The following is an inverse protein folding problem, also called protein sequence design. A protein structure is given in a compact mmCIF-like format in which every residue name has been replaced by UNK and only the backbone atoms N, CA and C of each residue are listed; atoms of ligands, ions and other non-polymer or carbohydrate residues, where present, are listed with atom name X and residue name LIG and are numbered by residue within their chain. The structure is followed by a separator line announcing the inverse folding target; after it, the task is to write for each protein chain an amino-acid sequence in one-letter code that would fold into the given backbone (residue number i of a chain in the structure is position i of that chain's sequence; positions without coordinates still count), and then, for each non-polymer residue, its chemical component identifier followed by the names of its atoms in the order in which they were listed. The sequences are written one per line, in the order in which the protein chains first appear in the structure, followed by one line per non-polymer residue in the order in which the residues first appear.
data_IF_014697772303
#
_entry.id   IF_014697772303
#
_cell.length_a   1.000
_cell.length_b   1.000
_cell.length_c   1.000
_cell.angle_alpha   90.00
_cell.angle_beta   90.00
_cell.angle_gamma   90.00
#
_symmetry.space_group_name_H-M   'P 1'
#
loop_
_entity.id
_entity.type
_entity.pdbx_description
1 polymer ?
#
# COMPACT_ATOMS: atom_id res chain seq x y z
N UNK A 1 22.26 8.46 -0.94
CA UNK A 1 21.69 7.03 -1.00
C UNK A 1 20.13 6.93 -0.21
N UNK A 2 20.24 7.00 0.89
CA UNK A 2 18.65 6.86 2.12
C UNK A 2 17.89 8.29 1.77
N UNK A 3 18.27 9.12 1.22
CA UNK A 3 17.00 10.21 0.32
C UNK A 3 16.34 9.84 -0.40
N UNK A 4 17.08 8.74 -1.47
CA UNK A 4 16.70 8.50 -3.10
C UNK A 4 15.57 7.51 -2.45
N UNK A 5 15.90 6.43 -1.69
CA UNK A 5 15.51 5.21 -1.20
C UNK A 5 14.02 5.51 -0.13
N UNK A 6 13.75 6.59 0.60
CA UNK A 6 12.51 7.39 1.47
C UNK A 6 11.80 8.14 0.11
N UNK A 7 12.35 8.62 -1.08
CA UNK A 7 11.59 9.68 -2.17
C UNK A 7 11.15 8.53 -2.91
N UNK A 8 11.84 7.50 -3.44
CA UNK A 8 10.75 6.50 -3.96
C UNK A 8 10.37 5.73 -3.48
N UNK A 9 10.19 5.42 -1.65
CA UNK A 9 8.99 4.90 -1.10
C UNK A 9 7.77 6.03 -0.89
N UNK A 10 7.77 7.15 -0.72
CA UNK A 10 7.18 8.20 -0.63
C UNK A 10 6.04 8.51 -1.91
N UNK A 11 6.92 8.09 -3.19
CA UNK A 11 5.77 8.11 -4.52
C UNK A 11 5.32 6.81 -4.85
N UNK A 12 5.83 5.81 -4.46
CA UNK A 12 5.34 5.05 -4.64
C UNK A 12 4.07 4.26 -3.57
N UNK A 13 4.24 5.13 -2.35
CA UNK A 13 3.20 4.74 -1.31
C UNK A 13 1.87 5.78 -2.20
N UNK A 14 1.74 7.06 -2.02
CA UNK A 14 0.90 8.02 -2.87
C UNK A 14 0.64 7.76 -4.19
N UNK A 15 1.48 6.89 -5.52
CA UNK A 15 1.12 6.48 -6.50
C UNK A 15 -0.13 5.08 -5.90
N UNK A 16 0.30 4.41 -5.24
CA UNK A 16 -0.76 3.14 -4.74
C UNK A 16 -1.96 3.52 -3.94
N UNK A 17 -2.09 4.36 -2.97
CA UNK A 17 -2.81 5.09 -3.03
C UNK A 17 -3.52 5.80 -3.04
N UNK A 18 -3.55 6.75 -4.48
CA UNK A 18 -3.81 7.08 -5.11
C UNK A 18 -4.87 6.55 -6.26
N UNK A 19 -4.54 5.26 -6.57
CA UNK A 19 -4.74 4.29 -7.40
C UNK A 19 -5.79 3.82 -6.55
N UNK A 20 -5.86 3.05 -5.53
CA UNK A 20 -6.56 2.16 -4.96
C UNK A 20 -8.19 3.30 -4.54
N UNK A 21 -7.53 4.55 -4.38
CA UNK A 21 -8.81 5.01 -4.02
C UNK A 21 -9.72 5.46 -5.34
N UNK A 22 -9.27 6.15 -6.26
CA UNK A 22 -9.43 6.16 -7.55
C UNK A 22 -10.51 4.73 -7.84
N UNK A 23 -9.80 3.58 -8.20
CA UNK A 23 -10.78 2.40 -7.65
C UNK A 23 -11.47 2.31 -6.84
N UNK A 24 -11.82 3.03 -5.92
CA UNK A 24 -12.83 2.45 -4.44
C UNK A 24 -13.72 3.96 -4.84
N UNK A 25 -13.45 5.11 -5.44
CA UNK A 25 -14.58 5.99 -5.88
C UNK A 25 -15.43 5.59 -7.05
N UNK A 26 -14.52 5.13 -8.36
CA UNK A 26 -15.21 4.71 -9.30
C UNK A 26 -16.25 3.54 -9.09
N UNK A 27 -16.23 2.70 -8.11
CA UNK A 27 -16.78 1.36 -8.12
C UNK A 27 -18.27 2.50 -7.29
N UNK A 28 -18.01 3.39 -6.18
CA UNK A 28 -18.83 4.24 -5.59
C UNK A 28 -19.55 4.73 -6.16
N UNK A 29 -19.06 5.35 -7.44
CA UNK A 29 -20.14 6.06 -8.14
C UNK A 29 -20.35 5.31 -9.26
N UNK A 30 -20.30 3.85 -9.71
CA UNK A 30 -20.78 3.22 -10.93
C UNK A 30 -20.14 3.57 -12.21
N UNK A 31 -18.83 4.49 -12.16
CA UNK A 31 -18.06 5.12 -13.34
C UNK A 31 -18.30 6.21 -13.43
N UNK A 32 -19.34 6.97 -12.48
CA UNK A 32 -19.09 8.35 -13.31
C UNK A 32 -18.73 9.27 -13.05
N UNK A 33 -17.57 8.92 -12.19
CA UNK A 33 -16.31 9.56 -12.31
C UNK A 33 -15.00 9.24 -12.71
N UNK A 34 -15.46 7.92 -12.96
CA UNK A 34 -14.16 7.15 -13.50
C UNK A 34 -13.44 7.66 -14.61
N UNK A 35 -11.82 8.20 -14.48
CA UNK A 35 -11.04 9.09 -15.71
C UNK A 35 -10.96 7.88 -16.74
N UNK A 36 -10.54 8.26 -18.28
CA UNK A 36 -11.00 7.41 -18.95
C UNK A 36 -9.53 6.42 -19.23
N UNK A 37 -8.38 6.92 -18.84
CA UNK A 37 -7.07 5.73 -18.37
C UNK A 37 -7.66 5.18 -17.65
N UNK A 38 -8.73 4.94 -16.72
CA UNK A 38 -8.94 3.62 -15.84
C UNK A 38 -10.36 3.14 -15.67
N UNK A 39 -11.39 3.45 -17.24
CA UNK A 39 -12.25 2.55 -17.49
C UNK A 39 -11.64 1.14 -17.51
N UNK A 40 -11.01 0.76 -17.85
CA UNK A 40 -10.43 -0.86 -17.66
C UNK A 40 -10.85 -1.43 -16.72
N UNK A 41 -11.03 -0.53 -15.51
CA UNK A 41 -11.36 -1.28 -13.98
C UNK A 41 -12.75 -1.59 -13.73
N UNK A 42 -13.68 -0.21 -14.80
CA UNK A 42 -15.08 -0.86 -14.73
C UNK A 42 -15.38 -2.12 -15.29
N UNK A 43 -14.79 -2.44 -16.37
CA UNK A 43 -14.98 -4.18 -17.13
C UNK A 43 -14.65 -5.14 -15.86
N UNK A 44 -13.84 -4.68 -14.84
CA UNK A 44 -13.52 -5.75 -13.99
C UNK A 44 -14.36 -6.58 -13.13
N UNK A 45 -14.98 -5.70 -12.44
CA UNK A 45 -16.32 -5.73 -11.82
C UNK A 45 -17.60 -5.43 -11.63
N UNK A 46 -18.18 -6.08 -12.82
CA UNK A 46 -19.75 -5.71 -12.33
C UNK A 46 -19.84 -5.65 -10.58
N UNK A 47 -20.82 -4.24 -10.90
CA UNK A 47 -21.34 -4.45 -9.41
C UNK A 47 -22.97 -5.28 -9.10
N UNK A 48 -22.15 -6.11 -8.59
CA UNK A 48 -22.92 -7.25 -8.22
C UNK A 48 -23.01 -7.22 -6.64
N UNK A 49 -23.83 -7.64 -6.04
CA UNK A 49 -24.11 -7.59 -4.43
C UNK A 49 -22.39 -8.17 -3.35
N UNK A 50 -22.07 -8.92 -4.00
CA UNK A 50 -20.88 -9.69 -3.65
C UNK A 50 -19.56 -8.50 -3.27
N UNK A 51 -19.65 -7.28 -4.31
CA UNK A 51 -18.41 -6.69 -4.30
C UNK A 51 -18.96 -5.54 -3.98
N UNK A 52 -20.38 -5.21 -3.57
CA UNK A 52 -20.22 -4.07 -2.76
C UNK A 52 -18.93 -3.45 -1.10
N UNK A 53 -18.70 -4.56 -1.27
CA UNK A 53 -17.86 -4.34 0.03
C UNK A 53 -15.93 -3.74 -0.16
N UNK A 54 -16.08 -3.86 -1.45
CA UNK A 54 -14.79 -4.10 -2.01
C UNK A 54 -14.15 -2.45 -1.95
N UNK A 55 -15.09 -1.01 -2.34
CA UNK A 55 -14.55 -0.03 -2.04
C UNK A 55 -14.45 0.55 -0.76
N UNK A 56 -14.96 -0.26 0.40
CA UNK A 56 -14.78 0.35 1.38
C UNK A 56 -13.35 -0.45 2.14
N UNK A 57 -13.39 -1.32 1.76
CA UNK A 57 -12.24 -2.32 1.39
C UNK A 57 -11.25 -1.41 1.22
N UNK A 58 -10.53 -1.05 0.28
CA UNK A 58 -10.21 -0.30 -0.29
C UNK A 58 -9.78 0.60 -0.04
N UNK A 59 -11.13 1.62 0.34
CA UNK A 59 -10.94 2.88 1.37
C UNK A 59 -10.17 2.88 2.17
N UNK A 60 -10.51 1.76 2.95
CA UNK A 60 -10.25 1.75 4.59
C UNK A 60 -8.47 1.21 4.29
N UNK A 61 -7.80 0.49 3.36
CA UNK A 61 -6.42 -0.06 3.23
C UNK A 61 -5.83 1.45 2.68
N UNK A 62 -5.74 1.78 1.86
CA UNK A 62 -5.53 3.27 1.06
C UNK A 62 -5.45 4.49 2.43
N UNK A 63 -6.27 4.52 3.16
CA UNK A 63 -6.24 5.40 4.78
C UNK A 63 -4.89 4.86 5.52
N UNK A 64 -5.25 3.38 5.62
CA UNK A 64 -4.03 2.95 6.61
C UNK A 64 -3.02 2.88 6.24
N UNK A 65 -2.66 2.66 4.48
CA UNK A 65 -1.08 3.00 4.00
C UNK A 65 -0.70 4.31 4.05
N UNK A 66 -1.58 5.47 4.48
CA UNK A 66 -1.34 6.76 4.75
C UNK A 66 -0.48 6.73 5.96
N UNK A 67 -0.57 5.88 7.14
CA UNK A 67 -0.92 6.24 8.39
C UNK A 67 0.41 4.95 8.72
N UNK A 68 1.63 6.06 9.22
CA UNK A 68 2.86 4.95 9.38
C UNK A 68 2.85 3.90 9.78
N UNK A 69 2.44 3.98 11.54
CA UNK A 69 2.22 2.53 12.12
C UNK A 69 1.04 2.00 11.63
N UNK A 70 0.62 1.45 10.31
CA UNK A 70 -0.30 0.82 9.94
C UNK A 70 0.14 0.53 8.80
N UNK A 71 0.88 0.70 7.72
CA UNK A 71 1.53 1.64 6.62
C UNK A 71 1.76 -0.03 5.69
N UNK A 72 3.22 -0.66 6.35
CA UNK A 72 3.16 -1.77 6.05
C UNK A 72 2.11 -3.28 5.93
N UNK A 73 1.67 -3.07 7.15
CA UNK A 73 0.46 -4.13 7.06
C UNK A 73 -0.73 -4.03 5.76
N UNK A 74 -0.93 -2.60 5.65
CA UNK A 74 -2.02 -2.54 4.79
C UNK A 74 -1.71 -2.67 3.48
N UNK A 75 -0.11 -2.11 3.08
CA UNK A 75 0.54 -2.43 1.91
C UNK A 75 0.79 -3.87 1.59
N UNK A 76 0.87 -5.08 3.07
CA UNK A 76 0.55 -6.60 2.39
C UNK A 76 -0.60 -6.90 2.12
N UNK A 77 -2.25 -6.75 2.93
CA UNK A 77 -3.03 -6.80 2.48
C UNK A 77 -3.56 -6.26 0.72
N UNK A 78 -2.69 -5.22 0.48
CA UNK A 78 -2.73 -4.70 -0.63
C UNK A 78 -1.99 -5.78 -1.76
N UNK A 79 -1.08 -5.83 -1.72
CA UNK A 79 -0.48 -7.05 -2.28
C UNK A 79 -1.16 -8.18 -2.58
N UNK A 80 -1.45 -8.81 -1.51
CA UNK A 80 -2.18 -9.89 -1.08
C UNK A 80 -3.58 -9.93 -1.74
N UNK A 81 -4.44 -8.90 -2.41
CA UNK A 81 -5.19 -8.65 -2.98
C UNK A 81 -5.06 -8.58 -4.46
N UNK A 82 -4.11 -7.78 -4.70
CA UNK A 82 -3.63 -7.75 -5.67
C UNK A 82 -3.19 -8.77 -6.97
N UNK A 83 -2.28 -9.45 -5.85
CA UNK A 83 -1.90 -11.08 -6.85
C UNK A 83 -2.95 -11.76 -6.86
N UNK A 84 -3.82 -11.71 -5.78
CA UNK A 84 -5.47 -12.26 -6.15
C UNK A 84 -6.47 -11.98 -6.94
N UNK A 85 -6.23 -11.24 -7.89
CA UNK A 85 -6.35 -10.45 -8.78
C UNK A 85 -5.68 -10.72 -10.44
N UNK A 86 -4.38 -10.02 -10.40
CA UNK A 86 -3.69 -10.53 -10.90
C UNK A 86 -3.68 -12.28 -11.55
N UNK A 87 -4.23 -13.21 -10.84
CA UNK A 87 -4.03 -14.73 -10.74
C UNK A 87 -5.57 -14.66 -11.80
N UNK A 88 -6.67 -14.19 -11.42
CA UNK A 88 -7.88 -14.53 -12.16
C UNK A 88 -7.85 -13.86 -13.14
N UNK A 89 -6.91 -12.59 -13.34
CA UNK A 89 -6.84 -12.07 -15.06
C UNK A 89 -6.01 -12.57 -15.93
N UNK A 90 -4.94 -13.24 -15.27
CA UNK A 90 -4.01 -14.21 -16.02
C UNK A 90 -5.00 -15.68 -16.69
N UNK A 91 -5.99 -15.95 -15.70
CA UNK A 91 -6.40 -17.21 -16.19
C UNK A 91 -7.96 -16.77 -16.90
N UNK A 92 -8.15 -15.63 -17.31
CA UNK A 92 -9.17 -15.22 -18.21
C UNK A 92 -8.61 -14.99 -19.81
N UNK A 93 -7.08 -15.15 -19.44
CA UNK A 93 -6.33 -14.96 -20.93
C UNK A 93 -6.26 -13.20 -21.36
N UNK A 94 -7.03 -12.09 -20.17
CA UNK A 94 -6.64 -10.77 -20.67
C UNK A 94 -5.63 -10.53 -20.29
N UNK A 95 -5.51 -9.31 -20.39
CA UNK A 95 -3.79 -8.11 -20.28
C UNK A 95 -3.95 -8.24 -18.64
N UNK A 96 -2.67 -8.24 -18.43
CA UNK A 96 -2.46 -8.29 -17.33
C UNK A 96 -1.34 -7.19 -16.59
N UNK A 97 -0.86 -6.52 -17.73
CA UNK A 97 0.05 -5.56 -17.47
C UNK A 97 0.33 -4.25 -16.84
N UNK A 98 -1.25 -4.11 -16.93
CA UNK A 98 -1.74 -2.81 -15.80
C UNK A 98 -1.75 -3.06 -14.41
N UNK A 99 -2.05 -4.39 -13.97
CA UNK A 99 -2.20 -5.10 -12.83
C UNK A 99 -0.69 -5.43 -12.12
N UNK A 100 -0.08 -5.57 -13.21
CA UNK A 100 1.44 -6.67 -12.53
C UNK A 100 2.18 -5.01 -12.11
N UNK A 101 2.45 -3.65 -12.93
CA UNK A 101 2.64 -2.72 -12.89
C UNK A 101 2.14 -2.21 -11.75
N UNK A 102 0.84 -2.02 -11.30
CA UNK A 102 0.41 -1.35 -10.31
C UNK A 102 0.60 -2.72 -8.84
N UNK A 103 0.94 -3.96 -8.68
CA UNK A 103 1.19 -4.53 -8.51
C UNK A 103 2.82 -4.75 -7.33
N UNK A 104 4.01 -4.43 -8.60
CA UNK A 104 4.86 -3.92 -8.25
C UNK A 104 4.95 -2.67 -7.61
N UNK A 105 4.72 -1.54 -7.98
CA UNK A 105 4.40 -0.29 -7.12
C UNK A 105 4.07 -0.84 -6.00
N UNK A 106 2.95 -1.28 -5.55
CA UNK A 106 2.56 -2.13 -4.18
C UNK A 106 4.29 -2.51 -3.66
N UNK A 107 4.83 -3.27 -3.98
CA UNK A 107 5.74 -4.42 -3.37
C UNK A 107 6.94 -3.42 -2.94
N UNK A 108 7.14 -2.46 -4.23
CA UNK A 108 7.99 -1.39 -3.91
C UNK A 108 8.26 -0.93 -2.72
N UNK A 109 6.43 -0.24 -2.70
CA UNK A 109 5.94 0.66 -1.11
C UNK A 109 6.21 0.24 -0.14
N UNK A 110 5.59 -1.53 -0.25
CA UNK A 110 5.92 -1.84 1.06
C UNK A 110 7.32 -2.08 1.45
N UNK A 111 8.26 -2.75 0.62
CA UNK A 111 9.67 -2.71 1.18
C UNK A 111 10.47 -1.89 1.30
N UNK A 112 10.31 -0.49 0.82
CA UNK A 112 10.83 0.43 1.42
C UNK A 112 9.90 1.09 2.79
N UNK A 113 8.33 0.76 2.87
CA UNK A 113 8.20 1.01 4.44
C UNK A 113 8.66 0.23 5.49
N UNK A 114 9.14 -1.78 5.04
CA UNK A 114 9.49 -2.27 6.12
C UNK A 114 11.11 -2.05 6.39
N UNK A 115 11.59 -1.37 5.56
CA UNK A 115 13.24 -1.32 5.57
C UNK A 115 13.16 -0.06 6.52
N UNK A 116 11.88 1.23 6.68
CA UNK A 116 11.52 2.16 7.19
C UNK A 116 11.73 1.69 8.55
N UNK A 117 10.67 0.69 9.07
CA UNK A 117 10.10 0.15 10.43
C UNK A 117 11.26 -0.33 10.95
N UNK A 118 11.99 -1.21 10.61
CA UNK A 118 13.20 -1.81 10.87
C UNK A 118 14.19 -1.31 11.44
N UNK A 119 14.72 0.25 10.50
CA UNK A 119 15.28 1.21 10.92
C UNK A 119 14.78 1.83 12.26
N UNK A 120 13.75 2.51 12.28
CA UNK A 120 13.30 3.26 13.34
C UNK A 120 13.26 2.01 14.55
N UNK A 121 12.90 0.69 14.83
CA UNK A 121 13.43 0.64 15.56
C UNK A 121 14.51 -0.14 16.75
N UNK A 122 15.86 -0.48 15.41
CA UNK A 122 17.32 -0.01 15.48
C UNK A 122 17.42 1.07 16.17
N UNK A 123 16.68 2.06 15.76
CA UNK A 123 17.62 3.44 16.49
C UNK A 123 16.93 3.60 17.72
N UNK A 124 15.51 3.31 18.39
CA UNK A 124 15.08 2.98 19.36
C UNK A 124 15.84 2.36 20.61
N UNK A 125 16.26 1.02 20.39
CA UNK A 125 17.37 0.15 20.73
C UNK A 125 18.24 0.92 21.08
N UNK A 126 19.07 1.44 20.32
CA UNK A 126 20.53 2.02 20.94
C UNK A 126 20.32 3.37 21.76
N UNK A 127 18.82 4.11 21.27
CA UNK A 127 18.83 5.42 22.55
C UNK A 127 18.42 4.68 24.05
N UNK A 128 17.63 3.81 23.83
CA UNK A 128 17.18 2.97 25.47
C UNK A 128 18.50 2.66 26.08
N UNK A 129 19.99 2.00 24.98
CA UNK A 129 21.02 1.63 25.33
C UNK A 129 21.51 2.52 25.97
N UNK A 130 21.61 3.91 25.89
CA UNK A 130 22.16 5.24 25.82
C UNK A 130 21.96 5.59 27.12
N UNK A 131 20.77 5.36 27.52
CA UNK A 131 19.77 5.94 28.46
C UNK A 131 20.08 5.20 29.85
N UNK A 132 20.48 3.88 29.54
CA UNK A 132 20.08 2.92 30.79
C UNK A 132 21.75 3.09 31.28
N UNK A 133 22.85 3.04 30.58
CA UNK A 133 24.64 3.55 30.85
C UNK A 133 24.08 4.66 31.64
N UNK A 134 24.00 6.06 31.39
CA UNK A 134 23.85 6.77 31.96
C UNK A 134 22.95 6.62 33.57
N UNK A 135 21.78 6.42 33.51
CA UNK A 135 21.34 6.39 34.65
C UNK A 135 22.16 5.55 35.60
N UNK A 136 23.05 4.30 35.53
CA UNK A 136 23.80 3.60 35.91
C UNK A 136 25.02 4.64 36.73
N UNK A 137 25.48 5.35 35.37
CA UNK A 137 26.79 6.49 35.99
C UNK A 137 26.47 7.62 37.10
N UNK A 138 25.35 7.80 37.30
CA UNK A 138 24.60 8.44 37.98
C UNK A 138 24.32 8.16 39.39
N UNK A 139 24.54 6.89 40.00
CA UNK A 139 23.72 6.06 40.98
C UNK A 139 24.83 5.60 41.52
N UNK A 140 26.43 5.64 40.77
CA UNK A 140 27.66 5.14 41.25
C UNK A 140 28.65 6.20 42.03
#
# INVERSE_FOLDING_TARGET
MATLTRATGAVATYTVVTIIYLGALSRLTHGAYTPSFYEYQLDRAPDNESTRLVPYVDTALATLALVRATRSYALFFCVAFQVMGLGLRLREGKDVTPDATLTLATVVALATSVVGDIRAAGDGNKKAAVENSRGQDAQG
#
